data_IF_751171626361
#
_entry.id   IF_751171626361
#
_cell.length_a   1.000
_cell.length_b   1.000
_cell.length_c   1.000
_cell.angle_alpha   90.00
_cell.angle_beta   90.00
_cell.angle_gamma   90.00
#
_symmetry.space_group_name_H-M   'P 1'
#
loop_
_entity.id
_entity.type
_entity.pdbx_description
1 polymer ?
#
# COMPACT_ATOMS: atom_id res chain seq x y z
N UNK A 1 -15.70 -33.10 -19.42
CA UNK A 1 -15.04 -34.07 -18.38
C UNK A 1 -14.30 -33.11 -17.63
N UNK A 2 -15.36 -31.73 -17.10
CA UNK A 2 -14.86 -30.89 -15.93
C UNK A 2 -14.05 -30.77 -14.95
N UNK A 3 -13.24 -30.11 -14.86
CA UNK A 3 -12.39 -30.65 -13.41
C UNK A 3 -13.00 -29.71 -12.30
N UNK A 4 -13.38 -30.17 -11.10
CA UNK A 4 -13.84 -29.71 -10.17
C UNK A 4 -12.67 -28.93 -9.40
N UNK A 5 -12.80 -28.30 -9.60
CA UNK A 5 -11.42 -26.99 -8.37
C UNK A 5 -12.03 -27.00 -6.86
N UNK A 6 -11.47 -27.36 -6.33
CA UNK A 6 -11.34 -27.75 -4.77
C UNK A 6 -11.17 -26.32 -4.35
N UNK A 7 -12.17 -26.02 -4.23
CA UNK A 7 -12.15 -24.53 -3.22
C UNK A 7 -11.70 -24.70 -2.24
N UNK A 8 -10.59 -24.35 -1.32
CA UNK A 8 -10.15 -25.26 -0.25
C UNK A 8 -10.30 -23.66 0.40
N UNK A 9 -11.21 -22.84 1.20
CA UNK A 9 -11.61 -21.78 1.52
C UNK A 9 -10.92 -21.25 2.82
N UNK A 10 -10.36 -20.29 1.79
CA UNK A 10 -8.95 -19.81 2.32
C UNK A 10 -9.08 -19.30 4.12
N UNK A 11 -8.34 -19.44 4.96
CA UNK A 11 -8.76 -19.08 6.23
C UNK A 11 -8.50 -17.82 6.78
N UNK A 12 -9.22 -17.32 6.53
CA UNK A 12 -9.33 -15.93 7.31
C UNK A 12 -8.75 -15.73 8.57
N UNK A 13 -7.41 -14.99 8.51
CA UNK A 13 -6.37 -15.01 9.61
C UNK A 13 -5.91 -13.99 9.53
N UNK A 14 -5.26 -12.81 8.69
CA UNK A 14 -5.19 -11.71 8.70
C UNK A 14 -5.37 -10.89 9.64
N UNK A 15 -4.67 -10.34 11.01
CA UNK A 15 -5.08 -9.38 11.67
C UNK A 15 -4.91 -7.98 11.12
N UNK A 16 -5.31 -7.13 12.18
CA UNK A 16 -5.20 -5.47 11.20
C UNK A 16 -3.53 -5.22 11.41
N UNK A 17 -2.73 -5.73 12.40
CA UNK A 17 -1.11 -5.61 12.56
C UNK A 17 -0.32 -6.62 11.80
N UNK A 18 -0.81 -7.42 10.76
CA UNK A 18 -0.37 -8.10 9.61
C UNK A 18 -0.41 -7.52 8.21
N UNK A 19 -1.59 -6.70 8.64
CA UNK A 19 -1.86 -5.65 7.29
C UNK A 19 -1.46 -4.77 7.29
N UNK A 20 -1.23 -4.29 8.46
CA UNK A 20 -0.69 -2.76 8.67
C UNK A 20 1.37 -2.91 8.43
N UNK A 21 1.85 -3.88 8.65
CA UNK A 21 3.01 -4.92 8.32
C UNK A 21 3.44 -5.38 7.14
N UNK A 22 2.24 -6.12 6.22
CA UNK A 22 2.69 -5.44 4.70
C UNK A 22 2.70 -4.30 3.98
N UNK A 23 1.51 -3.21 4.59
CA UNK A 23 1.71 -1.91 4.13
C UNK A 23 2.63 -1.44 3.97
N UNK A 24 3.63 -1.64 5.61
CA UNK A 24 4.79 -0.34 5.92
C UNK A 24 5.91 -1.28 5.09
N UNK A 25 6.01 -2.50 4.83
CA UNK A 25 6.91 -3.16 4.13
C UNK A 25 7.02 -2.70 2.60
N UNK A 26 6.18 -2.72 1.99
CA UNK A 26 5.69 -2.11 0.48
C UNK A 26 5.61 -0.60 0.33
N UNK A 27 5.69 0.25 1.59
CA UNK A 27 6.00 1.73 1.34
C UNK A 27 7.30 1.85 1.69
N UNK A 28 7.81 1.48 2.58
CA UNK A 28 9.86 1.17 2.77
C UNK A 28 10.41 0.60 1.63
N UNK A 29 10.27 -0.90 0.94
CA UNK A 29 10.22 -1.24 0.31
C UNK A 29 10.70 -0.81 -1.32
N UNK A 30 9.50 -0.58 -1.91
CA UNK A 30 9.11 -0.07 -2.98
C UNK A 30 9.56 1.40 -3.37
N UNK A 31 8.63 1.95 -2.22
CA UNK A 31 8.63 3.77 -2.04
C UNK A 31 9.45 4.47 -1.74
N UNK A 32 10.35 4.15 -0.50
CA UNK A 32 11.45 4.88 -0.07
C UNK A 32 12.93 3.95 -0.75
N UNK A 33 13.33 2.56 -0.76
CA UNK A 33 14.24 2.36 -0.86
C UNK A 33 14.56 1.81 -2.27
N UNK A 34 13.75 1.82 -2.90
CA UNK A 34 14.46 1.13 -4.72
C UNK A 34 14.75 2.55 -5.29
N UNK A 35 14.13 3.99 -4.87
CA UNK A 35 14.64 5.10 -5.74
C UNK A 35 15.44 5.94 -5.20
N UNK A 36 15.69 6.15 -3.62
CA UNK A 36 15.78 7.00 -2.83
C UNK A 36 17.15 7.94 -2.50
N UNK A 37 18.19 6.89 -3.47
CA UNK A 37 19.47 7.84 -3.78
C UNK A 37 19.57 8.41 -4.73
N UNK A 38 18.68 7.82 -6.14
CA UNK A 38 18.43 8.78 -7.41
C UNK A 38 17.68 9.84 -7.08
N UNK A 39 17.09 9.75 -6.18
CA UNK A 39 16.05 10.70 -5.72
C UNK A 39 16.46 12.06 -4.86
N UNK A 40 17.08 11.91 -4.01
CA UNK A 40 17.90 13.05 -3.29
C UNK A 40 18.89 13.44 -3.96
N UNK A 41 19.88 12.06 -4.89
CA UNK A 41 21.14 13.18 -5.85
C UNK A 41 20.50 14.15 -6.51
N UNK A 42 18.65 14.17 -7.11
CA UNK A 42 18.12 14.87 -8.33
C UNK A 42 17.56 16.07 -7.31
N UNK A 43 16.90 15.58 -6.68
CA UNK A 43 15.59 16.83 -5.75
C UNK A 43 16.90 17.99 -4.53
N UNK A 44 18.21 16.92 -4.07
CA UNK A 44 18.82 17.41 -2.91
C UNK A 44 17.91 17.34 -1.79
N UNK A 45 17.97 18.62 -0.68
CA UNK A 45 17.55 18.89 0.42
C UNK A 45 15.73 18.81 0.36
N UNK A 46 15.36 19.44 -0.73
CA UNK A 46 13.60 19.41 -1.32
C UNK A 46 13.13 17.84 -1.79
N UNK A 47 13.94 17.68 -1.68
CA UNK A 47 13.39 15.81 -1.35
C UNK A 47 12.09 15.58 -0.53
N UNK A 48 12.30 16.08 0.31
CA UNK A 48 11.28 16.09 2.05
C UNK A 48 9.64 17.02 1.04
N UNK A 49 10.52 18.22 0.53
CA UNK A 49 8.92 18.94 0.39
C UNK A 49 8.32 17.71 -0.47
N UNK A 50 8.96 16.97 -1.93
CA UNK A 50 8.18 16.35 -2.97
C UNK A 50 7.56 14.96 -2.02
N UNK A 51 8.23 14.33 -1.06
CA UNK A 51 7.60 13.33 -0.26
C UNK A 51 6.19 13.67 0.76
N UNK A 52 6.37 14.89 1.29
CA UNK A 52 5.57 15.51 2.18
C UNK A 52 4.18 15.83 1.07
N UNK A 53 4.28 16.49 -0.12
CA UNK A 53 3.54 16.61 -1.67
C UNK A 53 2.76 15.47 -1.51
N UNK A 54 3.54 14.18 -2.02
CA UNK A 54 3.20 13.09 -2.81
C UNK A 54 3.00 12.22 -1.78
N UNK A 55 3.11 12.57 -0.22
CA UNK A 55 2.67 11.78 0.62
C UNK A 55 0.86 12.60 1.17
N UNK A 56 0.69 13.48 0.78
CA UNK A 56 -0.68 14.14 1.10
C UNK A 56 -1.91 13.95 0.18
N UNK A 57 -1.12 13.81 -1.42
CA UNK A 57 -1.98 13.60 -2.37
C UNK A 57 -2.54 11.66 -2.22
N UNK A 58 -1.26 10.91 -1.89
CA UNK A 58 -1.73 9.78 -1.83
C UNK A 58 -2.34 9.49 -0.53
N UNK A 59 -2.16 10.16 0.70
CA UNK A 59 -3.61 10.39 1.85
C UNK A 59 -4.64 10.65 1.28
N UNK A 60 -4.93 11.35 0.97
CA UNK A 60 -6.19 12.05 0.22
C UNK A 60 -7.05 10.89 -0.82
N UNK A 61 -6.10 9.97 -1.30
CA UNK A 61 -6.27 9.07 -2.17
C UNK A 61 -7.03 7.67 -1.12
N UNK A 62 -5.97 7.18 -0.21
CA UNK A 62 -6.12 6.19 0.67
C UNK A 62 -7.21 6.62 1.74
N UNK A 63 -7.67 7.75 1.72
CA UNK A 63 -9.17 8.46 2.48
C UNK A 63 -10.28 7.85 1.39
N UNK A 64 -10.07 8.21 0.52
CA UNK A 64 -11.37 8.19 -0.32
C UNK A 64 -11.51 6.53 -0.79
N UNK A 65 -10.25 5.32 -1.16
CA UNK A 65 -10.30 3.83 -1.08
C UNK A 65 -10.65 3.49 -0.07
N UNK A 66 -10.71 4.17 1.51
CA UNK A 66 -10.85 3.73 2.63
C UNK A 66 -12.20 3.77 2.59
N UNK A 67 -13.08 5.18 2.70
CA UNK A 67 -14.81 5.57 2.01
C UNK A 67 -15.43 3.89 1.85
N UNK A 68 -14.66 4.03 0.15
CA UNK A 68 -15.08 2.60 -0.86
C UNK A 68 -15.16 0.91 -0.15
N UNK A 69 -13.84 1.43 0.91
CA UNK A 69 -14.07 -0.32 1.25
C UNK A 69 -14.85 -0.22 2.55
N UNK A 70 -15.71 0.67 2.88
CA UNK A 70 -16.43 0.48 4.18
C UNK A 70 -18.09 0.45 3.23
N UNK A 71 -17.80 1.19 2.03
CA UNK A 71 -18.83 1.21 1.29
C UNK A 71 -19.48 -0.27 0.63
N UNK A 72 -18.90 -0.46 -0.17
CA UNK A 72 -18.41 -1.71 -0.23
C UNK A 72 -17.80 -3.40 0.02
N UNK A 73 -17.71 -3.98 0.87
CA UNK A 73 -17.21 -4.26 1.55
C UNK A 73 -17.28 -6.03 1.00
N UNK A 74 -16.35 -6.11 0.04
CA UNK A 74 -15.44 -7.03 -0.76
C UNK A 74 -15.25 -8.23 -0.44
N UNK A 75 -15.74 -8.81 0.83
CA UNK A 75 -15.03 -10.20 2.02
C UNK A 75 -15.09 -11.27 1.38
#
# INVERSE_FOLDING_TARGET
MGGQHQDTPLKRGLKNRHIQLIALGGAIGTGLFLGIAQTIKMAGPAVLLGYAIGGFIAFLIMRQLGEMVVEEPVA
#
